data_IF_692521245547
#
_entry.id   IF_692521245547
#
_cell.length_a   1.000
_cell.length_b   1.000
_cell.length_c   1.000
_cell.angle_alpha   90.00
_cell.angle_beta   90.00
_cell.angle_gamma   90.00
#
_symmetry.space_group_name_H-M   'P 1'
#
loop_
_entity.id
_entity.type
_entity.pdbx_description
1 polymer ?
#
# COMPACT_ATOMS: atom_id res chain seq x y z
N UNK A 1 -13.88 25.11 6.29
CA UNK A 1 -12.50 24.35 5.29
C UNK A 1 -11.35 24.62 6.13
N UNK A 2 -10.37 23.57 5.78
CA UNK A 2 -9.05 23.50 6.73
C UNK A 2 -8.55 24.67 6.02
N UNK A 3 -7.31 25.07 7.11
CA UNK A 3 -6.14 26.10 7.07
C UNK A 3 -5.37 25.63 5.93
N UNK A 4 -4.74 26.52 5.64
CA UNK A 4 -3.65 26.41 4.36
C UNK A 4 -2.71 25.65 5.37
N UNK A 5 -2.19 25.46 6.25
CA UNK A 5 -1.36 24.72 6.83
C UNK A 5 -1.54 23.28 7.09
N UNK A 6 -3.04 22.85 7.36
CA UNK A 6 -3.63 21.44 7.93
C UNK A 6 -3.19 21.36 6.11
N UNK A 7 -3.95 21.65 5.29
CA UNK A 7 -4.20 21.30 3.76
C UNK A 7 -2.51 20.92 3.21
N UNK A 8 -1.86 21.79 3.62
CA UNK A 8 -0.19 21.61 3.27
C UNK A 8 0.08 20.03 4.07
N UNK A 9 -0.32 20.20 5.00
CA UNK A 9 -0.10 18.67 6.19
C UNK A 9 -0.88 17.69 5.49
N UNK A 10 -1.91 17.40 5.13
CA UNK A 10 -2.99 16.72 4.24
C UNK A 10 -2.00 15.97 2.98
N UNK A 11 -1.67 17.29 2.34
CA UNK A 11 -0.86 16.53 0.90
C UNK A 11 0.35 15.84 1.62
N UNK A 12 1.38 16.72 2.39
CA UNK A 12 2.67 16.12 2.78
C UNK A 12 2.54 14.36 3.21
N UNK A 13 1.21 14.22 4.40
CA UNK A 13 1.54 13.30 5.28
C UNK A 13 0.68 11.71 3.83
N UNK A 14 0.09 12.74 2.94
CA UNK A 14 -0.57 11.54 1.46
C UNK A 14 0.74 11.20 1.03
N UNK A 15 1.95 12.22 0.61
CA UNK A 15 3.13 12.00 -0.28
C UNK A 15 3.90 10.89 0.86
N UNK A 16 4.27 11.17 2.14
CA UNK A 16 5.08 10.10 2.72
C UNK A 16 4.56 8.68 2.49
N UNK A 17 3.36 8.25 2.44
CA UNK A 17 2.67 7.05 2.30
C UNK A 17 2.93 6.47 0.75
N UNK A 18 3.01 7.62 -0.11
CA UNK A 18 3.46 6.95 -1.37
C UNK A 18 4.65 6.79 -1.74
N UNK A 19 5.66 7.22 -0.79
CA UNK A 19 6.94 7.14 -1.01
C UNK A 19 7.36 5.67 -0.31
N UNK A 20 6.58 5.40 0.53
CA UNK A 20 6.84 4.04 0.94
C UNK A 20 6.15 2.78 0.52
N UNK A 21 5.17 3.64 -0.59
CA UNK A 21 4.81 2.10 -1.80
C UNK A 21 5.40 2.13 -2.27
N UNK A 22 6.37 2.95 -3.09
CA UNK A 22 6.99 2.91 -4.11
C UNK A 22 8.56 1.57 -3.96
N UNK A 23 8.71 1.49 -2.19
CA UNK A 23 9.25 -0.01 -1.71
C UNK A 23 8.25 -1.08 -1.99
N UNK A 24 7.22 -0.57 -2.53
CA UNK A 24 6.24 -1.94 -2.14
C UNK A 24 6.95 -3.54 -2.72
N UNK A 25 7.84 -3.32 -3.89
CA UNK A 25 8.55 -5.22 -4.23
C UNK A 25 9.50 -5.32 -3.37
N UNK A 26 9.66 -5.10 -2.68
CA UNK A 26 10.77 -5.30 -1.42
C UNK A 26 9.84 -6.40 -0.40
N UNK A 27 8.38 -5.21 0.19
CA UNK A 27 7.10 -5.82 0.66
C UNK A 27 6.40 -6.51 0.34
N UNK A 28 6.42 -6.78 -1.18
CA UNK A 28 5.71 -8.34 -1.69
C UNK A 28 6.63 -9.11 -1.67
N UNK A 29 7.69 -9.86 -1.80
CA UNK A 29 8.46 -11.09 -1.52
C UNK A 29 7.51 -12.01 -0.54
N UNK A 30 7.32 -12.78 -1.43
CA UNK A 30 6.70 -14.23 -0.61
C UNK A 30 7.80 -14.72 0.42
N UNK A 31 7.33 -15.86 0.65
CA UNK A 31 8.35 -17.15 1.19
C UNK A 31 8.79 -18.16 0.34
N UNK A 32 9.63 -19.18 0.94
CA UNK A 32 10.52 -19.97 0.15
C UNK A 32 10.44 -21.57 1.66
N UNK A 33 10.05 -22.05 1.22
CA UNK A 33 11.18 -23.52 2.55
C UNK A 33 11.59 -24.73 1.68
N UNK A 34 12.33 -25.35 1.60
CA UNK A 34 13.04 -25.99 1.59
C UNK A 34 12.51 -27.48 2.20
N UNK A 35 12.57 -28.32 1.37
CA UNK A 35 12.26 -29.72 1.89
C UNK A 35 11.20 -29.97 2.79
N UNK A 36 10.11 -29.17 2.57
CA UNK A 36 8.84 -29.17 3.30
C UNK A 36 8.20 -31.03 3.17
N UNK A 37 8.66 -31.42 2.44
CA UNK A 37 8.79 -33.01 2.33
C UNK A 37 9.25 -33.68 1.35
N UNK A 38 9.84 -35.06 1.16
CA UNK A 38 10.36 -35.75 0.53
C UNK A 38 10.46 -35.06 -1.01
N UNK A 39 11.51 -34.57 -1.37
CA UNK A 39 11.12 -34.20 -2.64
C UNK A 39 10.44 -32.74 -3.02
N UNK A 40 9.95 -32.05 -1.95
CA UNK A 40 8.43 -31.58 -2.02
C UNK A 40 9.97 -29.50 -1.37
N UNK A 41 9.71 -28.79 -2.74
CA UNK A 41 9.86 -27.30 -1.78
C UNK A 41 8.62 -26.66 -1.97
N UNK A 42 8.17 -25.65 -1.40
CA UNK A 42 7.22 -24.70 -1.43
C UNK A 42 7.46 -23.12 -1.34
N UNK A 43 6.86 -22.71 -2.10
CA UNK A 43 6.90 -21.18 -2.43
C UNK A 43 5.51 -20.39 -2.40
N UNK A 44 5.86 -19.33 -1.47
CA UNK A 44 4.18 -18.21 -1.60
C UNK A 44 4.93 -17.15 -2.48
N UNK A 45 3.66 -16.31 -3.10
CA UNK A 45 3.62 -15.48 -4.04
C UNK A 45 2.78 -14.47 -3.34
N UNK A 46 2.79 -12.97 -3.48
CA UNK A 46 1.86 -11.99 -3.36
C UNK A 46 1.40 -12.02 -4.68
N UNK A 47 -0.07 -11.64 -4.86
CA UNK A 47 -0.68 -11.25 -5.93
C UNK A 47 -1.85 -9.95 -6.05
N UNK A 48 -1.89 -9.40 -7.06
CA UNK A 48 -2.87 -8.22 -6.80
C UNK A 48 -4.43 -8.80 -6.73
N UNK A 49 -5.15 -8.29 -5.77
CA UNK A 49 -6.53 -9.16 -6.20
C UNK A 49 -7.87 -8.75 -7.01
N UNK A 50 -6.93 -7.66 -7.72
CA UNK A 50 -7.74 -7.58 -9.28
C UNK A 50 -8.33 -5.56 -8.78
N UNK A 51 -9.46 -5.54 -9.11
CA UNK A 51 -10.06 -4.50 -9.38
C UNK A 51 -10.65 -4.01 -7.78
N UNK A 52 -10.18 -2.83 -7.29
CA UNK A 52 -10.67 -2.55 -5.90
C UNK A 52 -11.73 -1.22 -5.96
N UNK A 53 -12.11 -0.70 -4.80
CA UNK A 53 -12.83 0.82 -4.89
C UNK A 53 -12.45 1.19 -3.62
N UNK A 54 -11.88 2.72 -4.13
CA UNK A 54 -11.56 3.48 -2.66
C UNK A 54 -12.92 4.52 -2.63
N UNK A 55 -13.85 4.65 -1.39
CA UNK A 55 -14.28 5.67 -0.86
C UNK A 55 -13.67 5.90 0.41
N UNK A 56 -13.81 7.51 0.37
CA UNK A 56 -13.09 8.24 1.41
C UNK A 56 -13.53 9.40 2.40
N UNK A 57 -14.05 9.59 3.26
CA UNK A 57 -14.65 10.69 3.45
C UNK A 57 -14.45 12.09 3.20
N UNK A 58 -14.98 13.05 3.14
CA UNK A 58 -14.60 14.65 2.98
C UNK A 58 -13.40 15.36 3.81
N UNK A 59 -13.24 14.56 4.95
CA UNK A 59 -12.33 15.41 5.85
C UNK A 59 -10.40 15.20 5.60
N UNK A 60 -9.88 14.30 4.98
CA UNK A 60 -9.00 14.44 4.32
C UNK A 60 -8.63 13.96 2.89
N UNK A 61 -9.18 14.84 1.58
CA UNK A 61 -9.37 14.79 1.00
C UNK A 61 -7.98 14.38 -0.46
N UNK A 62 -6.80 15.00 0.24
CA UNK A 62 -5.85 14.31 -0.47
C UNK A 62 -5.14 12.96 0.35
N UNK A 63 -5.17 13.06 1.79
CA UNK A 63 -3.97 12.11 2.54
C UNK A 63 -5.11 10.66 2.52
N UNK A 64 -6.42 10.64 2.94
CA UNK A 64 -6.82 8.95 2.61
C UNK A 64 -7.06 8.46 1.14
N UNK A 65 -7.54 9.37 -0.08
CA UNK A 65 -7.48 9.06 -1.25
C UNK A 65 -6.18 8.23 -1.22
N UNK A 66 -4.82 8.94 -1.41
CA UNK A 66 -3.36 8.20 -1.43
C UNK A 66 -3.17 7.05 -0.86
N UNK A 67 -3.59 7.07 0.94
CA UNK A 67 -3.62 5.88 1.51
C UNK A 67 -4.35 4.60 0.58
N UNK A 68 -4.90 5.13 0.10
CA UNK A 68 -5.80 3.45 -0.48
C UNK A 68 -5.47 3.34 -2.15
N UNK A 69 -4.77 4.74 -3.11
CA UNK A 69 -4.38 4.80 -4.64
C UNK A 69 -3.13 4.11 -4.75
N UNK A 70 -1.87 4.30 -3.66
CA UNK A 70 -0.87 3.99 -3.84
C UNK A 70 -0.49 2.56 -3.36
N UNK A 71 -1.35 1.88 -2.11
CA UNK A 71 -1.43 -0.21 -2.14
C UNK A 71 -2.20 -0.76 -3.39
N UNK A 72 -2.62 -0.35 -3.80
CA UNK A 72 -4.01 -0.73 -4.71
C UNK A 72 -3.37 -1.16 -6.23
#
# INVERSE_FOLDING_TARGET
GKTIADARGDIQRGLEVVEVCIGAPHMMKGEFTDGAGPGIDTYSMRQPLGVVAGITPFNFPAMIPLWKIAPA
#
